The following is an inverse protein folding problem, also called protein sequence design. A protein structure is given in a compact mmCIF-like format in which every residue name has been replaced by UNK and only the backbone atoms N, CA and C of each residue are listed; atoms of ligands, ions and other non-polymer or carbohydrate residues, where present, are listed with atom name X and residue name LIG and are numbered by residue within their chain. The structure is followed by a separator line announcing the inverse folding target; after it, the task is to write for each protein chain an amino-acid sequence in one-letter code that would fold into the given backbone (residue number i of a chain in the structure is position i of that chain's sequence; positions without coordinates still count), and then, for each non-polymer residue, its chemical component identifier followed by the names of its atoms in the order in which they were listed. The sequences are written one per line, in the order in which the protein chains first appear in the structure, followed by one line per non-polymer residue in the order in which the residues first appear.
data_IF_827595633934
#
_entry.id   IF_827595633934
#
_cell.length_a   1.000
_cell.length_b   1.000
_cell.length_c   1.000
_cell.angle_alpha   90.00
_cell.angle_beta   90.00
_cell.angle_gamma   90.00
#
_symmetry.space_group_name_H-M   'P 1'
#
loop_
_entity.id
_entity.type
_entity.pdbx_description
1 polymer ?
#
# COMPACT_ATOMS: atom_id res chain seq x y z
N UNK A 1 -14.07 -16.04 7.14
CA UNK A 1 -13.57 -15.04 7.56
C UNK A 1 -13.77 -13.90 6.74
N UNK A 2 -14.10 -12.91 6.92
CA UNK A 2 -14.72 -11.66 5.48
C UNK A 2 -13.43 -11.01 5.54
N UNK A 3 -12.98 -10.87 4.70
CA UNK A 3 -11.95 -9.65 4.25
C UNK A 3 -12.31 -8.29 4.94
N UNK A 4 -11.56 -7.35 5.25
CA UNK A 4 -12.32 -6.36 6.27
C UNK A 4 -11.67 -5.31 4.49
N UNK A 5 -12.30 -4.07 4.19
CA UNK A 5 -12.48 -3.36 3.27
C UNK A 5 -13.51 -1.98 3.61
N UNK A 6 -12.40 -0.85 3.67
CA UNK A 6 -12.79 0.70 4.13
C UNK A 6 -12.97 0.57 2.82
N UNK A 7 -14.37 1.40 2.63
CA UNK A 7 -14.71 2.11 1.22
C UNK A 7 -14.31 3.48 1.42
N UNK A 8 -13.88 4.52 -0.03
CA UNK A 8 -13.71 5.30 0.04
C UNK A 8 -14.70 6.05 0.34
N UNK A 9 -14.60 7.16 0.72
CA UNK A 9 -15.72 8.55 0.93
C UNK A 9 -15.20 9.87 -0.15
N UNK A 10 -16.34 10.82 -0.60
CA UNK A 10 -15.97 11.46 -1.72
C UNK A 10 -14.94 12.59 -1.51
N UNK A 11 -14.28 13.44 -0.42
CA UNK A 11 -13.61 14.03 0.18
C UNK A 11 -12.29 13.17 -0.12
N UNK A 12 -11.83 11.89 -0.13
CA UNK A 12 -10.72 10.87 -0.02
C UNK A 12 -10.52 10.69 -1.70
N UNK A 13 -11.36 10.92 -2.46
CA UNK A 13 -11.47 11.00 -3.90
C UNK A 13 -11.00 12.19 -4.08
N UNK A 14 -11.09 13.19 -3.73
CA UNK A 14 -10.06 14.10 -4.40
C UNK A 14 -8.80 14.92 -3.52
N UNK A 15 -8.47 14.29 -2.47
CA UNK A 15 -7.58 13.75 -2.02
C UNK A 15 -6.34 13.39 -2.70
N UNK A 16 -7.03 11.89 -3.33
CA UNK A 16 -6.51 11.17 -3.62
C UNK A 16 -5.90 11.19 -5.23
N UNK A 17 -6.89 12.06 -6.13
CA UNK A 17 -6.44 12.81 -6.95
C UNK A 17 -5.78 13.89 -7.17
N UNK A 18 -5.62 14.49 -6.25
CA UNK A 18 -4.25 15.78 -6.29
C UNK A 18 -3.46 14.88 -6.05
N UNK A 19 -2.97 13.81 -4.79
CA UNK A 19 -1.75 13.41 -4.86
C UNK A 19 -1.25 12.59 -5.71
N UNK A 20 -2.44 12.20 -6.95
CA UNK A 20 -1.85 11.29 -7.87
C UNK A 20 -1.17 12.24 -8.62
N UNK A 21 -1.88 13.26 -9.37
CA UNK A 21 -1.74 14.32 -10.05
C UNK A 21 -0.02 15.12 -9.53
N UNK A 22 -0.01 15.35 -8.33
CA UNK A 22 1.35 15.81 -7.66
C UNK A 22 2.72 14.93 -7.83
N UNK A 23 2.20 13.62 -7.97
CA UNK A 23 3.03 12.16 -8.05
C UNK A 23 3.58 12.48 -9.68
N UNK A 24 2.23 12.28 -10.10
CA UNK A 24 2.51 12.65 -11.72
C UNK A 24 3.34 13.59 -12.30
N UNK A 25 3.44 14.56 -12.05
CA UNK A 25 4.27 15.38 -12.10
C UNK A 25 5.38 15.46 -11.48
N UNK A 26 6.36 14.53 -10.77
CA UNK A 26 7.31 14.37 -10.66
C UNK A 26 7.64 15.10 -9.21
N UNK A 27 7.29 15.11 -8.38
CA UNK A 27 6.93 16.03 -6.57
C UNK A 27 6.37 14.77 -6.13
N UNK A 28 7.03 13.64 -5.28
CA UNK A 28 6.75 12.71 -4.91
C UNK A 28 6.73 13.34 -3.35
N UNK A 29 5.58 13.81 -2.57
CA UNK A 29 5.39 13.51 -1.58
C UNK A 29 5.72 11.86 -0.85
N UNK A 30 7.29 12.85 -0.31
CA UNK A 30 7.63 11.17 0.69
C UNK A 30 8.08 10.06 -0.10
N UNK A 31 8.39 9.99 -1.44
CA UNK A 31 8.39 8.40 -1.71
C UNK A 31 6.95 7.95 -2.16
N UNK A 32 6.31 8.72 -2.32
CA UNK A 32 5.07 8.33 -3.20
C UNK A 32 5.21 7.56 -4.42
N UNK A 33 4.93 6.38 -5.01
CA UNK A 33 4.51 5.97 -6.54
C UNK A 33 2.90 6.05 -6.66
N UNK A 34 2.84 5.74 -7.91
CA UNK A 34 1.67 5.42 -8.79
C UNK A 34 2.27 3.87 -9.19
N UNK A 35 1.07 3.07 -8.09
CA UNK A 35 1.10 1.40 -8.58
C UNK A 35 0.55 1.10 -9.59
N UNK A 36 0.48 0.68 -10.76
CA UNK A 36 0.25 -0.08 -11.81
C UNK A 36 -0.29 -1.61 -11.31
N UNK A 37 -1.09 -2.08 -11.70
CA UNK A 37 -1.19 -3.26 -11.71
C UNK A 37 -2.32 -4.07 -12.59
N UNK A 38 -2.54 -5.08 -13.38
CA UNK A 38 -3.49 -5.60 -14.15
C UNK A 38 -4.57 -6.16 -13.03
N UNK A 39 -5.52 -5.93 -13.66
CA UNK A 39 -7.45 -6.32 -13.13
C UNK A 39 -7.21 -7.26 -13.45
N UNK A 40 -7.40 -8.40 -12.27
CA UNK A 40 -7.90 -9.55 -12.03
C UNK A 40 -8.69 -10.58 -13.73
N UNK A 41 -10.07 -9.92 -13.54
CA UNK A 41 -10.53 -9.96 -14.73
C UNK A 41 -10.63 -9.21 -16.16
N UNK A 42 -10.31 -8.10 -16.15
CA UNK A 42 -9.74 -7.06 -17.36
C UNK A 42 -8.85 -7.55 -18.32
N UNK A 43 -7.95 -7.45 -17.60
CA UNK A 43 -6.12 -7.37 -17.59
C UNK A 43 -5.72 -6.22 -17.89
N UNK A 44 -6.47 -5.03 -17.92
CA UNK A 44 -6.11 -3.67 -18.53
C UNK A 44 -5.01 -3.44 -17.10
N UNK A 45 -4.50 -2.56 -16.99
CA UNK A 45 -3.82 -1.74 -15.91
C UNK A 45 -4.76 -0.68 -15.34
N UNK A 46 -4.64 -0.98 -14.18
CA UNK A 46 -5.20 -0.35 -13.17
C UNK A 46 -4.76 0.28 -12.26
N UNK A 47 -4.56 1.59 -11.93
CA UNK A 47 -3.52 2.49 -11.01
C UNK A 47 -4.44 2.76 -9.92
N UNK A 48 -2.99 3.19 -8.78
CA UNK A 48 -3.48 3.76 -7.58
C UNK A 48 -2.16 4.22 -7.21
N UNK A 49 -2.57 5.66 -6.46
CA UNK A 49 -1.18 5.76 -5.57
C UNK A 49 -0.93 5.46 -4.23
N UNK A 50 0.42 5.05 -3.96
CA UNK A 50 0.92 4.08 -2.73
C UNK A 50 1.99 4.84 -2.01
N UNK A 51 2.34 4.56 -1.29
CA UNK A 51 3.49 4.57 -0.54
C UNK A 51 4.26 3.68 0.09
N UNK A 52 5.67 3.20 -0.61
CA UNK A 52 5.88 2.43 -0.46
C UNK A 52 7.12 2.82 1.03
N UNK A 53 6.98 1.64 2.15
CA UNK A 53 7.89 1.90 2.41
C UNK A 53 9.52 0.86 2.76
N UNK A 54 10.25 1.13 3.51
CA UNK A 54 11.48 0.81 3.77
C UNK A 54 11.61 0.32 5.61
N UNK A 55 11.61 -1.00 5.64
CA UNK A 55 10.93 -1.59 7.03
C UNK A 55 13.04 -2.56 6.76
N UNK A 56 13.83 -2.74 7.68
CA UNK A 56 15.08 -3.53 7.52
C UNK A 56 15.91 -4.02 5.99
N UNK A 57 16.03 -3.36 5.11
CA UNK A 57 16.53 -3.04 4.42
C UNK A 57 15.56 -3.62 2.74
N UNK A 58 14.52 -4.16 3.36
CA UNK A 58 13.41 -4.56 2.34
C UNK A 58 12.09 -3.07 2.18
N UNK A 59 11.37 -3.59 0.73
CA UNK A 59 10.63 -2.65 0.52
C UNK A 59 8.96 -3.52 0.80
N UNK A 60 8.13 -2.56 1.14
CA UNK A 60 6.84 -3.21 1.76
C UNK A 60 5.60 -2.46 0.71
N UNK A 61 4.45 -2.59 0.44
CA UNK A 61 3.07 -1.91 0.48
C UNK A 61 2.22 -2.72 1.57
N UNK A 62 1.46 -0.92 2.24
CA UNK A 62 0.41 -1.64 3.32
C UNK A 62 -0.98 -1.00 2.78
N UNK A 63 -1.95 -1.53 2.82
CA UNK A 63 -3.08 -1.31 2.76
C UNK A 63 -4.40 -0.86 3.68
N UNK A 64 -3.56 0.37 3.95
CA UNK A 64 -4.28 0.79 4.95
C UNK A 64 -6.36 1.01 5.09
N UNK A 65 -6.83 0.68 3.78
CA UNK A 65 -8.13 0.11 3.99
C UNK A 65 -8.13 -0.87 3.63
N UNK A 66 -7.75 -1.98 3.65
CA UNK A 66 -7.93 -3.12 3.14
C UNK A 66 -7.63 -3.68 2.48
N UNK A 67 -8.55 -5.46 2.34
CA UNK A 67 -8.48 -5.60 0.63
C UNK A 67 -9.59 -5.26 -0.49
N UNK A 68 -8.53 -3.70 -0.98
CA UNK A 68 -9.13 -3.17 -2.10
C UNK A 68 -8.75 -3.70 -3.61
N UNK A 69 -9.72 -3.23 -4.20
CA UNK A 69 -9.05 -3.94 -5.67
C UNK A 69 -7.76 -4.05 -6.36
N UNK A 70 -7.13 -2.73 -5.88
CA UNK A 70 -5.36 -3.28 -6.03
C UNK A 70 -5.04 -4.75 -5.24
N UNK A 71 -5.32 -4.24 -3.92
CA UNK A 71 -4.67 -5.80 -3.38
C UNK A 71 -5.47 -6.83 -4.18
N UNK A 72 -6.68 -7.46 -4.54
CA UNK A 72 -7.22 -8.41 -5.10
C UNK A 72 -6.46 -8.58 -6.44
N UNK A 73 -6.09 -7.52 -7.26
CA UNK A 73 -5.45 -7.79 -8.47
C UNK A 73 -4.03 -8.32 -8.30
N UNK A 74 -3.45 -7.58 -6.85
CA UNK A 74 -1.73 -7.82 -7.14
C UNK A 74 -1.84 -9.51 -6.32
N UNK A 75 -2.83 -9.84 -5.93
CA UNK A 75 -2.88 -11.25 -5.37
C UNK A 75 -2.78 -12.17 -6.50
N UNK A 76 -3.12 -11.90 -8.24
CA UNK A 76 -4.11 -12.31 -8.70
C UNK A 76 -2.65 -12.77 -9.59
N UNK A 77 -2.04 -11.10 -9.87
CA UNK A 77 -1.15 -10.60 -10.98
C UNK A 77 0.37 -11.40 -10.26
N UNK A 78 0.31 -11.38 -9.05
CA UNK A 78 1.98 -11.61 -8.66
C UNK A 78 2.88 -10.38 -8.42
N UNK A 79 3.07 -9.39 -9.07
CA UNK A 79 3.34 -8.17 -9.72
C UNK A 79 2.66 -7.16 -10.25
N UNK A 80 3.89 -5.96 -10.47
CA UNK A 80 3.59 -5.04 -11.17
C UNK A 80 4.46 -3.96 -11.64
N UNK A 81 4.03 -2.50 -11.43
CA UNK A 81 4.85 -1.39 -11.75
C UNK A 81 4.77 -0.07 -10.99
N UNK A 82 6.14 0.03 -10.16
CA UNK A 82 5.78 1.27 -9.48
C UNK A 82 6.68 2.55 -10.65
N UNK A 83 5.15 3.31 -11.31
CA UNK A 83 5.95 4.33 -11.75
C UNK A 83 6.00 5.79 -10.94
N UNK A 84 6.94 7.01 -11.45
CA UNK A 84 7.21 7.99 -10.64
C UNK A 84 7.73 8.93 -11.88
N UNK A 85 6.78 9.59 -12.38
CA UNK A 85 7.18 10.56 -13.46
C UNK A 85 7.67 9.64 -15.02
N UNK A 86 8.50 9.43 -15.57
CA UNK A 86 9.25 8.78 -16.42
C UNK A 86 9.68 7.44 -15.95
N UNK A 87 9.49 7.21 -14.89
CA UNK A 87 10.79 6.23 -14.53
C UNK A 87 9.53 5.19 -14.21
N UNK A 88 9.99 4.14 -14.73
CA UNK A 88 9.22 2.50 -14.23
C UNK A 88 10.14 1.61 -13.46
N UNK A 89 9.53 1.27 -12.58
CA UNK A 89 10.47 -0.22 -11.75
C UNK A 89 9.69 -1.06 -11.73
N UNK A 90 9.57 -2.37 -12.35
CA UNK A 90 8.57 -3.63 -12.44
C UNK A 90 9.25 -4.22 -11.26
N UNK A 91 8.27 -4.99 -10.15
CA UNK A 91 8.48 -5.44 -9.47
C UNK A 91 7.51 -6.70 -9.12
N UNK A 92 7.94 -7.94 -8.45
CA UNK A 92 7.15 -9.17 -7.73
C UNK A 92 6.52 -8.60 -6.47
N UNK A 93 5.25 -8.88 -5.94
CA UNK A 93 4.73 -9.04 -4.86
C UNK A 93 4.64 -10.42 -4.08
N UNK A 94 5.16 -10.54 -2.51
CA UNK A 94 4.64 -11.73 -1.73
C UNK A 94 3.92 -11.21 -0.55
N UNK A 95 2.90 -11.69 -0.39
CA UNK A 95 1.76 -11.10 0.53
C UNK A 95 2.56 -11.62 1.79
N UNK A 96 2.82 -10.99 3.46
CA UNK A 96 3.28 -10.96 4.24
C UNK A 96 2.40 -11.61 5.09
N UNK A 97 2.42 -12.89 5.34
CA UNK A 97 2.09 -13.73 6.98
C UNK A 97 1.65 -12.50 7.73
N UNK A 98 0.46 -12.55 8.60
CA UNK A 98 -0.23 -11.75 10.04
C UNK A 98 0.91 -11.63 10.79
N UNK A 99 1.27 -12.77 11.17
CA UNK A 99 2.61 -12.52 12.11
C UNK A 99 4.17 -12.04 12.11
N UNK A 100 4.41 -11.56 10.92
CA UNK A 100 5.31 -10.62 10.50
C UNK A 100 5.39 -9.52 9.85
N UNK A 101 3.71 -8.82 10.19
CA UNK A 101 3.37 -7.73 10.17
C UNK A 101 3.43 -6.65 11.20
N UNK A 102 3.14 -7.14 12.41
CA UNK A 102 3.49 -6.26 13.49
C UNK A 102 4.68 -5.20 13.05
N UNK A 103 5.70 -5.61 13.49
CA UNK A 103 6.98 -4.71 12.91
C UNK A 103 6.68 -3.48 11.86
N UNK A 104 6.09 -3.94 10.65
CA UNK A 104 6.00 -3.29 9.76
C UNK A 104 5.08 -1.83 9.78
N UNK A 105 3.96 -2.80 10.56
CA UNK A 105 2.43 -2.12 10.29
C UNK A 105 3.06 -0.34 11.64
N UNK A 106 3.85 -0.79 12.25
CA UNK A 106 4.07 0.06 13.39
C UNK A 106 4.90 1.17 12.60
N UNK A 107 6.24 0.89 11.91
CA UNK A 107 6.77 1.53 11.00
C UNK A 107 6.22 2.22 10.02
N UNK A 108 4.94 2.06 9.73
CA UNK A 108 4.00 2.50 8.61
C UNK A 108 3.20 4.04 9.87
N UNK A 109 2.71 3.56 10.62
CA UNK A 109 2.37 4.06 11.15
C UNK A 109 3.35 5.71 12.22
N UNK A 110 4.23 5.22 12.13
CA UNK A 110 5.47 5.91 12.46
C UNK A 110 5.26 7.14 11.41
N UNK A 111 5.72 6.58 10.03
CA UNK A 111 5.69 7.43 8.62
C UNK A 111 4.66 8.47 8.35
N UNK A 112 3.21 7.86 8.53
CA UNK A 112 2.59 8.17 7.73
C UNK A 112 1.02 7.99 8.76
N UNK A 113 0.86 8.07 9.97
CA UNK A 113 -0.20 7.84 10.72
C UNK A 113 -0.69 9.21 10.81
N UNK A 114 -0.67 10.41 10.55
CA UNK A 114 -0.93 12.10 10.26
C UNK A 114 -1.69 11.60 9.08
N UNK A 115 -1.47 11.18 8.25
CA UNK A 115 -2.71 10.95 6.48
C UNK A 115 -3.66 9.41 7.00
N UNK A 116 -3.01 8.26 7.64
CA UNK A 116 -3.70 7.24 7.48
C UNK A 116 -4.43 7.04 9.09
N UNK A 117 -3.84 7.72 9.76
CA UNK A 117 -4.44 6.82 11.18
C UNK A 117 -5.66 6.59 11.35
N UNK A 118 -6.88 7.23 11.01
CA UNK A 118 -8.14 7.33 10.73
C UNK A 118 -8.55 5.84 10.47
N UNK A 119 -7.56 4.94 9.75
CA UNK A 119 -8.34 3.75 9.03
C UNK A 119 -7.79 2.45 10.31
N UNK A 120 -6.69 2.97 11.02
CA UNK A 120 -6.01 2.16 12.18
C UNK A 120 -6.85 1.61 13.56
N UNK A 121 -8.04 2.04 13.76
CA UNK A 121 -8.81 1.29 14.23
C UNK A 121 -8.80 1.97 15.91
N UNK A 122 -8.17 2.90 16.27
CA UNK A 122 -7.43 4.03 17.27
C UNK A 122 -5.79 3.10 17.64
N UNK A 123 -5.13 2.30 16.82
CA UNK A 123 -3.74 2.28 17.16
C UNK A 123 -3.11 2.78 16.30
N UNK A 124 -1.90 2.75 17.03
CA UNK A 124 -0.84 3.86 16.74
C UNK A 124 0.31 3.55 16.90
N UNK A 125 1.52 4.00 16.56
CA UNK A 125 2.76 4.01 16.90
C UNK A 125 3.51 3.27 17.87
N UNK A 126 2.45 4.33 19.22
CA UNK A 126 2.89 3.44 20.69
C UNK A 126 1.85 2.15 21.16
N UNK A 127 1.33 1.84 20.59
CA UNK A 127 -0.14 0.82 20.52
C UNK A 127 1.07 -0.75 21.09
N UNK A 128 1.12 -1.12 21.71
CA UNK A 128 1.61 -2.82 21.89
C UNK A 128 1.71 -3.58 20.94
N UNK A 129 2.12 -4.67 20.88
CA UNK A 129 2.74 -5.42 19.29
C UNK A 129 1.39 -6.59 19.69
N UNK A 130 0.60 -6.88 20.68
CA UNK A 130 -0.68 -7.67 20.86
C UNK A 130 -1.68 -6.84 19.90
N UNK A 131 -1.56 -5.62 20.09
CA UNK A 131 -2.59 -4.42 19.31
C UNK A 131 -2.49 -4.46 17.71
N UNK A 132 -1.39 -4.62 17.42
CA UNK A 132 -0.65 -5.05 16.21
C UNK A 132 -0.94 -6.14 15.49
N UNK A 133 -0.76 -7.18 15.82
CA UNK A 133 -1.46 -8.41 15.73
C UNK A 133 -2.78 -8.60 15.55
N UNK A 134 -3.44 -8.15 16.64
CA UNK A 134 -4.93 -8.45 16.61
C UNK A 134 -5.66 -7.76 15.38
N UNK A 135 -5.18 -6.42 14.93
CA UNK A 135 -5.58 -6.11 13.54
C UNK A 135 -4.49 -6.47 11.90
N UNK A 136 -3.58 -7.06 12.25
CA UNK A 136 -2.78 -7.69 11.23
C UNK A 136 -3.82 -8.18 10.07
N UNK A 137 -4.83 -9.30 10.74
CA UNK A 137 -5.68 -9.84 9.52
C UNK A 137 -6.35 -8.82 8.61
N UNK A 138 -6.90 -7.94 8.75
CA UNK A 138 -7.13 -6.12 8.12
C UNK A 138 -6.20 -5.78 7.22
N UNK A 139 -5.07 -5.90 7.12
CA UNK A 139 -4.12 -4.97 6.43
C UNK A 139 -3.41 -5.82 5.73
N UNK A 140 -3.37 -5.90 4.55
CA UNK A 140 -2.89 -6.34 3.87
C UNK A 140 -1.74 -5.85 3.52
N UNK A 141 0.20 -6.77 3.40
CA UNK A 141 0.82 -6.29 3.65
C UNK A 141 1.53 -6.85 2.25
N UNK A 142 2.21 -6.23 1.62
CA UNK A 142 3.38 -6.93 0.71
C UNK A 142 4.85 -6.59 0.51
N UNK A 143 5.68 -7.39 0.58
CA UNK A 143 7.17 -7.39 0.20
C UNK A 143 7.04 -7.40 -1.16
N UNK A 144 8.11 -6.35 -1.84
CA UNK A 144 8.61 -6.38 -2.82
C UNK A 144 9.40 -6.37 -3.09
N UNK A 145 10.19 -7.16 -4.25
CA UNK A 145 11.49 -7.47 -5.04
C UNK A 145 11.74 -6.91 -6.58
N UNK A 146 12.46 -5.64 -6.54
CA UNK A 146 12.15 -5.13 -7.62
C UNK A 146 13.39 -6.06 -9.10
N UNK A 147 12.47 -5.67 -10.03
CA UNK A 147 12.63 -7.30 -11.26
C UNK A 147 13.55 -6.06 -12.49
N UNK A 148 13.51 -4.90 -12.23
CA UNK A 148 14.36 -3.71 -12.89
C UNK A 148 13.86 -2.45 -13.11
N UNK A 149 14.65 -1.97 -13.89
CA UNK A 149 14.25 -0.08 -13.74
C UNK A 149 14.21 0.16 -15.08
N UNK A 150 12.98 1.08 -16.14
CA UNK A 150 13.44 1.36 -17.28
C UNK A 150 13.07 3.00 -17.09
#
# INVERSE_FOLDING_TARGET
MSERFVRPTRLDTVFNAAVAALTRIGLPLAGSRVLAVRGRTSGEWRTTPVNPLRVAGERYLVAPRGTTQWVRNLRAAGGGELRAGRAIEVFRAEEVPDAEKPPILRAYLVAWAWEVGRFFEGVDKNSPDDRLREIAPGFPVFRLRSEGRR
#
